data_IF_532276084097
#
_entry.id   IF_532276084097
#
_cell.length_a   1.000
_cell.length_b   1.000
_cell.length_c   1.000
_cell.angle_alpha   90.00
_cell.angle_beta   90.00
_cell.angle_gamma   90.00
#
_symmetry.space_group_name_H-M   'P 1'
#
loop_
_entity.id
_entity.type
_entity.pdbx_description
1 polymer ?
#
# COMPACT_ATOMS: atom_id res chain seq x y z
N UNK A 1 -3.07 6.11 0.59
CA UNK A 1 -4.82 6.76 0.55
C UNK A 1 -4.95 6.12 2.11
N UNK A 2 -6.11 6.57 2.97
CA UNK A 2 -6.70 6.43 3.93
C UNK A 2 -7.87 6.52 4.33
N UNK A 3 -8.80 5.40 4.68
CA UNK A 3 -10.00 5.50 5.02
C UNK A 3 -10.86 4.61 5.95
N UNK A 4 -11.71 5.19 6.73
CA UNK A 4 -11.86 5.31 7.86
C UNK A 4 -12.86 4.22 8.02
N UNK A 5 -13.50 3.81 6.59
CA UNK A 5 -14.39 3.02 6.55
C UNK A 5 -13.50 1.62 5.73
N UNK A 6 -13.44 0.25 6.70
CA UNK A 6 -12.63 -0.55 5.85
C UNK A 6 -13.15 -2.09 7.21
N UNK A 7 -13.84 -2.88 6.76
CA UNK A 7 -14.01 -4.09 7.61
C UNK A 7 -13.16 -5.19 7.29
N UNK A 8 -12.53 -5.12 5.87
CA UNK A 8 -11.75 -6.19 5.25
C UNK A 8 -10.34 -5.89 5.34
N UNK A 9 -9.85 -7.06 5.61
CA UNK A 9 -8.04 -7.37 5.62
C UNK A 9 -7.99 -7.79 4.45
N UNK A 10 -7.22 -6.96 3.66
CA UNK A 10 -6.82 -7.72 1.83
C UNK A 10 -5.32 -7.33 1.50
N UNK A 11 -4.28 -8.71 1.46
CA UNK A 11 -2.91 -8.15 1.08
C UNK A 11 -2.88 -8.61 -0.29
N UNK A 12 -2.33 -8.20 -1.45
CA UNK A 12 -2.30 -8.44 -2.56
C UNK A 12 -0.65 -8.57 -3.16
N UNK A 13 -0.11 -9.62 -3.65
CA UNK A 13 1.30 -9.25 -4.31
C UNK A 13 1.61 -9.86 -5.39
N UNK A 14 1.90 -9.03 -6.37
CA UNK A 14 2.29 -8.67 -7.81
C UNK A 14 0.85 -9.31 -8.51
N UNK A 15 -0.24 -8.96 -8.18
CA UNK A 15 -1.25 -9.29 -8.92
C UNK A 15 -1.83 -10.92 -8.86
N UNK A 16 -1.31 -11.49 -8.14
CA UNK A 16 -0.94 -13.03 -8.68
C UNK A 16 -1.43 -13.86 -7.36
N UNK A 17 -1.46 -13.39 -6.08
CA UNK A 17 -1.84 -13.85 -4.99
C UNK A 17 -2.48 -13.00 -3.89
N UNK A 18 -3.40 -13.69 -3.09
CA UNK A 18 -3.88 -12.80 -2.71
C UNK A 18 -4.07 -13.41 -1.17
N UNK A 19 -3.79 -12.78 0.02
CA UNK A 19 -4.27 -13.35 1.61
C UNK A 19 -5.21 -12.60 2.38
N UNK A 20 -5.92 -12.96 2.59
CA UNK A 20 -7.26 -12.87 2.97
C UNK A 20 -7.31 -13.59 4.57
N UNK A 21 -7.11 -12.52 5.55
CA UNK A 21 -7.06 -13.32 7.08
C UNK A 21 -8.83 -13.44 7.22
N UNK A 22 -8.87 -14.85 7.74
CA UNK A 22 -10.58 -15.32 8.34
C UNK A 22 -11.08 -14.24 9.22
N UNK A 23 -10.23 -13.51 9.99
CA UNK A 23 -10.74 -12.69 11.08
C UNK A 23 -9.69 -10.96 10.72
N UNK A 24 -10.24 -10.30 10.27
CA UNK A 24 -9.56 -8.83 9.77
C UNK A 24 -9.33 -8.35 10.99
N UNK A 25 -9.54 -8.70 12.63
CA UNK A 25 -9.25 -7.96 13.84
C UNK A 25 -8.22 -9.04 14.48
N UNK A 26 -8.33 -10.19 14.05
CA UNK A 26 -7.69 -11.45 14.65
C UNK A 26 -6.47 -12.19 13.87
N UNK A 27 -5.54 -11.71 13.12
CA UNK A 27 -5.04 -13.03 11.82
C UNK A 27 -4.16 -13.99 12.69
N UNK A 28 -4.42 -14.21 13.90
CA UNK A 28 -3.56 -15.08 14.68
C UNK A 28 -4.49 -16.50 14.04
N UNK A 29 -5.78 -16.46 13.47
CA UNK A 29 -6.91 -16.99 13.21
C UNK A 29 -6.60 -18.00 11.91
N UNK A 30 -5.39 -17.79 11.54
CA UNK A 30 -5.38 -17.95 9.86
C UNK A 30 -6.03 -16.99 9.07
N UNK A 31 -5.60 -17.44 7.35
CA UNK A 31 -5.42 -16.62 6.80
C UNK A 31 -5.96 -17.80 5.08
N UNK A 32 -7.10 -17.19 4.10
CA UNK A 32 -7.28 -17.80 3.14
C UNK A 32 -5.85 -16.82 2.33
N UNK A 33 -5.14 -18.28 1.54
CA UNK A 33 -4.15 -17.99 0.57
C UNK A 33 -4.53 -17.85 -0.87
N UNK A 34 -4.59 -17.09 -1.66
CA UNK A 34 -5.34 -18.13 -2.98
C UNK A 34 -4.54 -17.42 -4.22
N UNK A 35 -4.01 -18.10 -4.90
CA UNK A 35 -3.24 -18.13 -5.99
C UNK A 35 -3.88 -17.95 -7.71
N UNK A 36 -3.71 -17.01 -8.64
CA UNK A 36 -4.03 -17.37 -9.46
C UNK A 36 -5.23 -17.56 -10.16
N UNK A 37 -6.29 -17.77 -9.76
CA UNK A 37 -7.97 -17.92 -10.22
C UNK A 37 -8.69 -16.50 -10.03
N UNK A 38 -9.57 -16.62 -10.47
CA UNK A 38 -10.70 -15.74 -10.75
C UNK A 38 -10.95 -14.93 -9.28
N UNK A 39 -10.64 -16.00 -7.90
CA UNK A 39 -10.85 -15.44 -6.84
C UNK A 39 -9.72 -14.22 -6.60
N UNK A 40 -8.96 -14.11 -7.09
CA UNK A 40 -7.47 -13.43 -7.02
C UNK A 40 -8.07 -12.11 -7.59
N UNK A 41 -8.87 -12.61 -8.88
CA UNK A 41 -9.19 -11.23 -9.80
C UNK A 41 -10.10 -9.97 -8.97
N UNK A 42 -11.17 -11.22 -8.53
CA UNK A 42 -11.95 -10.62 -7.43
C UNK A 42 -11.58 -10.00 -6.61
N UNK A 43 -10.48 -10.29 -5.58
CA UNK A 43 -10.17 -9.83 -4.37
C UNK A 43 -9.36 -8.38 -5.01
N UNK A 44 -8.87 -8.12 -6.06
CA UNK A 44 -7.96 -7.64 -6.74
C UNK A 44 -9.57 -6.15 -7.06
N UNK A 45 -10.15 -6.57 -7.65
CA UNK A 45 -11.20 -5.05 -8.02
C UNK A 45 -11.77 -4.94 -6.63
N UNK A 46 -12.44 -5.24 -5.52
CA UNK A 46 -12.23 -5.51 -4.40
C UNK A 46 -11.17 -4.42 -3.55
N UNK A 47 -9.74 -4.45 -3.87
CA UNK A 47 -9.23 -3.66 -3.46
C UNK A 47 -9.27 -2.24 -4.12
N UNK A 48 -9.20 -2.81 -4.99
CA UNK A 48 -9.38 -1.35 -6.50
C UNK A 48 -10.63 -0.34 -6.16
N UNK A 49 -11.74 -1.08 -5.81
CA UNK A 49 -12.77 -0.32 -5.24
C UNK A 49 -12.45 0.65 -4.27
N UNK A 50 -12.27 -0.20 -2.99
CA UNK A 50 -11.73 0.96 -1.66
C UNK A 50 -11.18 1.40 -2.17
N UNK A 51 -9.56 1.57 -2.85
CA UNK A 51 -8.22 2.45 -2.86
C UNK A 51 -9.26 3.56 -3.69
N UNK A 52 -9.86 3.60 -4.78
CA UNK A 52 -10.85 4.92 -5.75
C UNK A 52 -11.53 5.39 -4.28
N UNK A 53 -12.06 4.78 -3.82
CA UNK A 53 -13.00 5.54 -1.99
C UNK A 53 -12.52 6.19 -1.53
N UNK A 54 -10.86 5.97 -1.22
CA UNK A 54 -10.41 5.94 -0.17
C UNK A 54 -9.50 7.53 -0.34
N UNK A 55 -9.44 8.50 0.93
CA UNK A 55 -8.81 9.45 0.96
C UNK A 55 -6.90 9.70 0.55
N UNK A 56 -6.69 11.45 0.09
CA UNK A 56 -5.33 10.99 0.48
C UNK A 56 -4.64 10.94 1.84
N UNK A 57 -3.80 10.54 2.06
CA UNK A 57 -2.93 10.20 3.33
C UNK A 57 -2.76 11.97 3.56
N UNK A 58 -3.11 12.35 4.90
CA UNK A 58 -3.21 13.21 5.35
C UNK A 58 -1.04 13.54 5.45
N UNK A 59 -0.71 14.81 5.27
CA UNK A 59 0.37 14.84 5.69
C UNK A 59 0.95 14.26 7.31
N UNK A 60 1.86 13.61 7.46
CA UNK A 60 3.19 13.42 8.48
C UNK A 60 2.67 14.44 9.39
N UNK A 61 2.08 15.11 10.97
CA UNK A 61 2.64 15.50 11.70
C UNK A 61 3.84 15.18 11.95
N UNK A 62 4.50 16.38 11.73
CA UNK A 62 5.81 16.28 11.84
C UNK A 62 5.87 16.63 13.51
N UNK A 63 5.81 15.89 14.10
CA UNK A 63 6.13 16.55 15.44
C UNK A 63 7.91 17.03 15.65
N UNK A 64 8.13 18.28 15.67
CA UNK A 64 9.29 19.35 15.66
C UNK A 64 10.44 18.80 15.33
N UNK A 65 11.20 19.30 13.88
CA UNK A 65 12.54 19.10 13.55
C UNK A 65 13.10 19.30 12.24
N UNK A 66 12.10 19.31 11.08
CA UNK A 66 12.57 20.13 9.65
C UNK A 66 11.47 20.95 9.44
N UNK A 67 11.48 22.21 9.46
CA UNK A 67 10.97 22.85 8.43
C UNK A 67 10.79 21.95 7.29
N UNK A 68 9.58 21.84 6.68
CA UNK A 68 9.43 21.96 5.34
C UNK A 68 10.73 22.15 4.25
N UNK A 69 11.85 21.96 4.42
CA UNK A 69 13.41 22.48 3.65
C UNK A 69 12.86 21.79 2.79
N UNK A 70 13.05 22.89 1.43
CA UNK A 70 13.30 22.31 0.11
C UNK A 70 14.64 20.97 0.67
N UNK A 71 14.99 19.59 0.19
CA UNK A 71 15.38 18.94 -0.51
C UNK A 71 16.90 19.54 -0.91
N UNK A 72 18.04 19.19 -0.26
CA UNK A 72 19.01 20.23 -0.55
C UNK A 72 19.46 19.47 -1.99
N UNK A 73 20.45 20.24 -2.91
CA UNK A 73 20.40 19.81 -4.60
C UNK A 73 20.23 18.61 -4.63
N UNK A 74 21.70 17.68 -3.26
CA UNK A 74 21.79 16.45 -3.31
C UNK A 74 21.29 15.31 -2.81
N UNK A 75 19.94 15.87 -1.94
CA UNK A 75 19.08 14.57 -1.58
C UNK A 75 18.13 15.03 -2.77
N UNK A 76 17.88 15.81 -3.55
CA UNK A 76 17.10 15.93 -4.77
C UNK A 76 17.44 15.04 -5.64
N UNK A 77 18.75 15.05 -6.01
CA UNK A 77 19.26 14.03 -7.05
C UNK A 77 19.55 12.77 -6.72
N UNK A 78 19.80 12.81 -5.56
CA UNK A 78 19.93 11.20 -5.27
C UNK A 78 18.36 10.73 -5.59
N UNK A 79 17.37 11.33 -5.00
CA UNK A 79 15.72 11.03 -5.30
C UNK A 79 15.44 10.43 -6.39
N UNK A 80 15.88 11.62 -7.38
CA UNK A 80 15.57 11.76 -8.94
C UNK A 80 16.37 10.38 -9.11
N UNK A 81 17.88 9.95 -8.85
CA UNK A 81 18.36 8.82 -9.49
C UNK A 81 17.83 7.59 -8.78
N UNK A 82 16.92 7.23 -7.51
CA UNK A 82 16.65 6.36 -7.14
C UNK A 82 14.82 6.47 -8.00
N UNK A 83 14.67 7.43 -8.31
CA UNK A 83 13.04 6.93 -9.63
C UNK A 83 13.15 6.83 -10.52
N UNK A 84 14.22 6.87 -11.15
CA UNK A 84 14.42 7.22 -12.75
C UNK A 84 15.63 5.68 -13.04
N UNK A 85 16.66 5.21 -11.93
CA UNK A 85 17.22 4.38 -12.13
C UNK A 85 16.27 2.98 -11.85
N UNK A 86 16.05 1.91 -12.61
CA UNK A 86 15.50 0.82 -12.56
C UNK A 86 16.34 0.24 -11.59
N UNK A 87 15.83 -0.55 -10.87
CA UNK A 87 16.78 -1.97 -10.05
C UNK A 87 18.01 -2.26 -11.06
N UNK A 88 18.83 -2.04 -11.43
CA UNK A 88 19.99 -3.22 -12.64
C UNK A 88 19.81 -4.63 -11.76
N UNK A 89 18.88 -5.39 -12.91
CA UNK A 89 18.73 -6.67 -12.93
C UNK A 89 20.02 -7.45 -13.23
#
# INVERSE_FOLDING_TARGET
>A
RVTTDTTERLLVYDRRAALVPLDPRDTSRGALLAHRSGLVSNIIALFEKIWDQAEELPPADGGNGTSRGDLSAMERRVLVAMCTVGKDE
#
